data_IF_726132410977
#
_entry.id   IF_726132410977
#
_cell.length_a   1.000
_cell.length_b   1.000
_cell.length_c   1.000
_cell.angle_alpha   90.00
_cell.angle_beta   90.00
_cell.angle_gamma   90.00
#
_symmetry.space_group_name_H-M   'P 1'
#
loop_
_entity.id
_entity.type
_entity.pdbx_description
1 polymer ?
#
# COMPACT_ATOMS: atom_id res chain seq x y z
N UNK A 1 10.08 -2.66 -12.20
CA UNK A 1 10.39 -2.12 -10.46
C UNK A 1 9.23 -1.04 -10.48
N UNK A 2 8.01 -1.26 -9.59
CA UNK A 2 6.97 -0.89 -9.45
C UNK A 2 6.89 0.27 -8.52
N UNK A 3 6.38 1.57 -8.82
CA UNK A 3 6.17 2.64 -8.10
C UNK A 3 6.27 2.03 -6.24
N UNK A 4 5.54 1.36 -5.91
CA UNK A 4 5.68 0.71 -4.83
C UNK A 4 6.91 0.11 -4.16
N UNK A 5 8.22 -0.03 -5.00
CA UNK A 5 9.57 -0.21 -4.47
C UNK A 5 10.30 0.70 -4.83
N UNK A 6 9.87 1.71 -5.25
CA UNK A 6 10.63 3.00 -4.79
C UNK A 6 10.15 3.18 -3.66
N UNK A 7 9.12 3.41 -3.15
CA UNK A 7 8.61 3.73 -2.14
C UNK A 7 9.22 3.11 -0.94
N UNK A 8 9.20 2.00 -0.81
CA UNK A 8 9.62 0.54 -0.26
C UNK A 8 11.55 1.44 0.12
N UNK A 9 12.22 1.79 -0.61
CA UNK A 9 13.60 2.02 -0.94
C UNK A 9 13.70 3.29 -0.27
N UNK A 10 13.08 4.39 -0.46
CA UNK A 10 12.94 6.03 -0.12
C UNK A 10 13.20 5.37 1.49
N UNK A 11 11.92 4.44 2.08
CA UNK A 11 11.58 4.57 3.51
C UNK A 11 13.10 3.53 4.13
N UNK A 12 13.30 2.44 3.60
CA UNK A 12 14.34 1.96 4.21
C UNK A 12 15.45 2.71 4.25
N UNK A 13 15.83 3.53 3.22
CA UNK A 13 17.24 4.08 3.08
C UNK A 13 17.11 5.68 4.35
N UNK A 14 15.95 5.77 4.66
CA UNK A 14 15.60 7.08 5.40
C UNK A 14 16.00 6.46 6.78
N UNK A 15 15.13 4.77 7.28
CA UNK A 15 15.33 4.69 8.31
C UNK A 15 16.79 3.68 9.03
N UNK A 16 17.62 3.64 7.36
CA UNK A 16 18.49 3.11 7.85
C UNK A 16 19.74 3.74 7.89
N UNK A 17 19.45 5.50 7.35
CA UNK A 17 20.20 6.22 8.22
C UNK A 17 20.72 6.60 9.60
N UNK A 18 19.22 6.34 10.40
CA UNK A 18 18.77 6.30 11.88
C UNK A 18 19.27 5.37 12.28
N UNK A 19 19.98 4.08 11.88
CA UNK A 19 20.50 2.84 12.18
C UNK A 19 19.28 2.47 12.89
N UNK A 20 18.07 1.95 12.33
CA UNK A 20 16.92 0.95 12.65
C UNK A 20 16.94 -0.18 11.96
N UNK A 21 17.65 -1.17 12.72
CA UNK A 21 17.42 -2.52 12.31
C UNK A 21 15.97 -3.19 12.01
N UNK A 22 14.99 -2.44 12.09
CA UNK A 22 13.59 -2.79 12.07
C UNK A 22 13.28 -2.01 10.80
N UNK A 23 14.24 -1.19 9.67
CA UNK A 23 13.86 -0.22 8.47
C UNK A 23 13.21 -1.47 7.22
N UNK A 24 13.63 -2.36 7.16
CA UNK A 24 12.67 -3.00 6.36
C UNK A 24 11.37 -3.73 6.85
N UNK A 25 11.36 -4.21 8.06
CA UNK A 25 9.87 -4.41 8.36
C UNK A 25 8.97 -3.18 8.46
N UNK A 26 9.48 -2.00 8.39
CA UNK A 26 8.66 -0.69 8.42
C UNK A 26 8.20 -0.79 7.16
N UNK A 27 9.43 -0.37 6.32
CA UNK A 27 9.31 -0.45 5.22
C UNK A 27 8.29 -1.41 3.98
N UNK A 28 7.85 -2.78 4.82
CA UNK A 28 6.97 -3.78 3.71
C UNK A 28 6.24 -3.57 4.38
N UNK A 29 5.68 -2.81 5.85
CA UNK A 29 4.44 -2.89 6.89
C UNK A 29 3.34 -1.73 6.02
N UNK A 30 4.42 -0.53 5.60
CA UNK A 30 4.11 1.01 5.06
C UNK A 30 3.69 0.63 3.66
N UNK A 31 4.70 -0.37 2.71
CA UNK A 31 3.59 -0.57 1.22
C UNK A 31 2.31 -1.64 1.14
N UNK A 32 2.61 -2.63 2.21
CA UNK A 32 1.21 -3.03 2.82
C UNK A 32 0.04 -2.57 3.12
N UNK A 33 0.12 -1.49 3.57
CA UNK A 33 -0.69 -0.43 4.32
C UNK A 33 -1.47 0.18 3.51
N UNK A 34 -0.22 0.69 2.40
CA UNK A 34 -0.72 1.34 1.61
C UNK A 34 -1.43 1.11 0.46
N UNK A 35 -0.96 -0.36 0.01
CA UNK A 35 -2.25 -1.20 -1.32
C UNK A 35 -3.35 -1.23 -0.56
N UNK A 36 -3.33 -1.94 0.66
CA UNK A 36 -4.49 -2.25 1.39
C UNK A 36 -5.24 -1.00 1.21
N UNK A 37 -4.95 0.30 1.66
CA UNK A 37 -5.84 1.73 1.96
C UNK A 37 -6.13 1.86 0.21
N UNK A 38 -5.63 1.87 -1.03
CA UNK A 38 -6.01 1.83 -2.68
C UNK A 38 -7.06 0.49 -2.68
N UNK A 39 -6.64 -0.23 -2.41
CA UNK A 39 -7.64 -1.63 -2.55
C UNK A 39 -8.96 -1.07 -1.86
N UNK A 40 -8.78 -0.77 -0.56
CA UNK A 40 -10.38 -0.27 0.20
C UNK A 40 -11.03 0.88 -0.79
N UNK A 41 -10.56 2.33 -1.10
CA UNK A 41 -10.64 3.32 -1.71
C UNK A 41 -11.53 2.61 -3.13
N UNK A 42 -10.83 2.07 -3.93
CA UNK A 42 -11.38 1.21 -4.86
C UNK A 42 -12.63 0.44 -4.75
N UNK A 43 -12.55 -0.26 -3.41
CA UNK A 43 -13.61 -1.49 -3.31
C UNK A 43 -15.09 -0.54 -2.94
N UNK A 44 -15.02 0.33 -1.89
CA UNK A 44 -15.71 1.77 -1.35
C UNK A 44 -16.10 2.01 -2.76
N UNK A 45 -15.38 3.11 -3.91
CA UNK A 45 -15.90 3.48 -4.64
C UNK A 45 -17.03 2.74 -5.49
N UNK A 46 -16.40 1.43 -6.16
CA UNK A 46 -17.05 0.76 -6.53
C UNK A 46 -18.95 -0.12 -6.27
N UNK A 47 -18.22 -0.17 -4.86
CA UNK A 47 -19.63 -0.26 -3.58
C UNK A 47 -20.63 0.88 -3.84
N UNK A 48 -20.23 1.62 -4.26
CA UNK A 48 -21.49 3.32 -4.13
C UNK A 48 -21.79 3.22 -6.16
N UNK A 49 -20.56 3.09 -6.78
CA UNK A 49 -21.02 3.13 -8.06
C UNK A 49 -22.03 2.15 -8.31
N UNK A 50 -21.68 1.33 -8.43
CA UNK A 50 -22.79 0.00 -8.32
C UNK A 50 -24.40 0.41 -7.88
N UNK A 51 -24.28 0.74 -6.36
CA UNK A 51 -25.37 0.99 -5.79
C UNK A 51 -26.32 2.45 -6.64
N UNK A 52 -25.37 3.64 -7.21
CA UNK A 52 -25.68 4.45 -7.73
C UNK A 52 -26.54 3.89 -9.43
N UNK A 53 -25.89 2.58 -10.20
CA UNK A 53 -26.07 2.32 -11.11
C UNK A 53 -27.93 1.03 -10.98
N UNK A 54 -27.91 0.95 -9.85
CA UNK A 54 -29.11 0.23 -9.25
C UNK A 54 -28.96 -1.39 -9.70
N UNK A 55 -27.58 -1.90 -9.62
CA UNK A 55 -27.04 -3.16 -9.59
C UNK A 55 -26.75 -3.71 -8.59
N UNK A 56 -27.61 -4.74 -7.92
CA UNK A 56 -27.79 -5.40 -7.05
C UNK A 56 -26.20 -7.13 -7.34
N UNK A 57 -24.84 -5.97 -7.26
CA UNK A 57 -23.92 -6.92 -7.79
C UNK A 57 -24.09 -7.96 -6.47
N UNK A 58 -23.60 -7.31 -5.12
CA UNK A 58 -22.83 -7.87 -4.20
C UNK A 58 -23.19 -6.95 -3.06
N UNK A 59 -24.12 -8.28 -1.65
CA UNK A 59 -24.54 -7.78 -0.25
C UNK A 59 -23.07 -7.21 0.33
N UNK A 60 -23.06 -5.85 1.03
CA UNK A 60 -22.24 -5.41 1.70
C UNK A 60 -20.99 -6.39 3.22
N UNK A 61 -21.83 -7.68 3.05
CA UNK A 61 -21.11 -8.51 4.20
C UNK A 61 -19.94 -9.52 3.17
N UNK A 62 -20.93 -10.03 1.66
CA UNK A 62 -19.74 -10.60 1.10
C UNK A 62 -18.39 -9.47 0.52
N UNK A 63 -18.81 -8.35 0.37
CA UNK A 63 -18.09 -7.19 0.11
C UNK A 63 -16.37 -7.43 0.91
N UNK A 64 -16.62 -7.13 2.49
CA UNK A 64 -15.69 -7.47 3.52
C UNK A 64 -15.30 -8.32 3.54
N UNK A 65 -15.64 -9.56 3.02
CA UNK A 65 -14.90 -10.70 3.33
C UNK A 65 -13.82 -10.69 2.04
N UNK A 66 -14.54 -10.76 0.80
CA UNK A 66 -13.20 -10.40 -0.09
C UNK A 66 -12.09 -9.50 0.22
N UNK A 67 -12.44 -8.17 0.59
CA UNK A 67 -11.71 -7.16 1.22
C UNK A 67 -10.60 -7.80 2.18
N UNK A 68 -10.94 -8.55 3.16
CA UNK A 68 -10.35 -9.32 3.88
C UNK A 68 -8.87 -10.43 3.72
N UNK A 69 -9.75 -11.25 2.47
CA UNK A 69 -9.20 -12.05 1.98
C UNK A 69 -8.07 -11.55 0.66
N UNK A 70 -8.19 -10.24 0.36
CA UNK A 70 -7.34 -9.38 -0.95
C UNK A 70 -6.17 -9.09 0.09
N UNK A 71 -6.83 -8.67 1.71
CA UNK A 71 -5.53 -7.50 2.35
C UNK A 71 -4.35 -9.01 2.46
N UNK A 72 -5.25 -10.13 2.73
CA UNK A 72 -4.26 -11.54 3.15
C UNK A 72 -3.42 -11.49 2.15
N UNK A 73 -3.61 -11.83 1.39
CA UNK A 73 -2.81 -12.16 -0.25
C UNK A 73 -2.02 -10.80 -0.70
N UNK A 74 -2.02 -9.66 -0.71
CA UNK A 74 -1.64 -8.02 -0.49
C UNK A 74 0.01 -8.27 0.49
N UNK A 75 -0.84 -8.68 1.85
CA UNK A 75 0.61 -8.75 3.16
C UNK A 75 1.68 -9.96 2.60
N UNK A 76 1.10 -11.09 2.37
CA UNK A 76 1.78 -12.45 2.17
C UNK A 76 2.36 -12.09 0.62
N UNK A 77 2.34 -11.12 -0.18
CA UNK A 77 3.00 -11.05 -1.80
C UNK A 77 3.84 -10.17 -1.19
N UNK A 78 3.68 -8.84 -0.42
CA UNK A 78 4.66 -7.96 -0.14
C UNK A 78 5.51 -8.73 0.96
N UNK A 79 5.50 -9.37 1.59
CA UNK A 79 6.30 -10.04 2.48
C UNK A 79 7.31 -11.36 1.62
N UNK A 80 6.47 -11.79 0.78
CA UNK A 80 7.42 -12.60 0.18
C UNK A 80 8.73 -11.66 -0.55
N UNK A 81 7.92 -10.66 -1.28
CA UNK A 81 8.74 -9.66 -2.60
C UNK A 81 10.04 -8.93 -2.10
N UNK A 82 9.81 -8.82 -0.23
CA UNK A 82 10.82 -7.72 -0.15
C UNK A 82 11.36 -8.42 1.01
N UNK A 83 11.33 -9.74 1.53
CA UNK A 83 12.29 -11.20 1.90
C UNK A 83 12.77 -11.38 0.97
N UNK A 84 14.24 -12.27 1.66
CA UNK A 84 14.73 -13.49 1.04
C UNK A 84 15.64 -12.44 -0.55
N UNK A 85 15.79 -13.50 -1.42
CA UNK A 85 16.43 -13.20 -2.58
C UNK A 85 16.12 -12.31 -3.92
N UNK A 86 14.54 -11.80 -3.65
CA UNK A 86 13.74 -11.04 -4.66
C UNK A 86 14.87 -9.76 -3.77
N UNK A 87 14.52 -9.69 -2.82
CA UNK A 87 15.17 -8.33 -1.97
C UNK A 87 16.58 -8.32 -2.55
N UNK A 88 17.45 -8.84 -2.71
CA UNK A 88 18.89 -9.05 -2.95
C UNK A 88 19.24 -8.29 -4.57
N UNK A 89 18.11 -8.73 -5.12
CA UNK A 89 18.05 -8.27 -6.86
C UNK A 89 17.28 -6.95 -6.95
N UNK A 90 16.56 -6.48 -5.93
CA UNK A 90 15.67 -5.33 -6.00
C UNK A 90 16.84 -4.19 -5.79
N UNK A 91 18.05 -4.49 -3.99
CA UNK A 91 18.95 -4.10 -3.89
C UNK A 91 19.99 -3.39 -4.91
N UNK A 92 20.02 -4.11 -5.42
CA UNK A 92 21.42 -4.38 -6.83
C UNK A 92 21.00 -3.36 -7.81
N UNK A 93 19.30 -3.79 -7.90
CA UNK A 93 18.62 -2.44 -9.25
C UNK A 93 19.07 -1.25 -8.42
N UNK A 94 18.79 -1.30 -7.41
CA UNK A 94 18.60 0.10 -6.56
C UNK A 94 19.86 0.76 -6.56
N UNK A 95 21.02 0.13 -5.81
CA UNK A 95 22.31 0.87 -6.43
C UNK A 95 22.87 1.12 -7.56
N UNK A 96 22.27 0.75 -9.09
CA UNK A 96 22.55 1.47 -9.87
C UNK A 96 21.68 2.73 -10.24
N UNK A 97 20.93 3.28 -9.21
CA UNK A 97 20.21 4.35 -9.34
C UNK A 97 20.92 5.39 -8.54
N UNK A 98 20.53 6.61 -8.90
CA UNK A 98 20.60 7.72 -7.88
C UNK A 98 19.92 7.79 -6.84
N UNK A 99 20.38 8.10 -5.64
CA UNK A 99 19.84 8.23 -4.71
C UNK A 99 18.60 9.18 -4.87
N UNK A 100 16.87 8.78 -4.34
CA UNK A 100 15.78 9.27 -4.88
C UNK A 100 15.19 9.39 -3.23
N UNK A 101 15.04 10.92 -3.15
CA UNK A 101 14.80 11.33 -1.78
C UNK A 101 13.97 11.75 -1.91
N UNK A 102 13.07 11.53 -1.69
CA UNK A 102 11.32 11.70 -1.75
C UNK A 102 11.31 12.47 -0.45
N UNK A 103 10.23 12.75 -0.05
CA UNK A 103 10.09 14.12 1.25
C UNK A 103 9.55 12.63 2.41
N UNK A 104 9.95 11.94 2.64
CA UNK A 104 9.40 11.22 4.15
C UNK A 104 8.24 11.43 4.34
N UNK A 105 7.84 12.60 5.04
CA UNK A 105 6.40 13.62 5.66
C UNK A 105 5.47 12.99 4.64
N UNK A 106 5.67 13.28 3.42
CA UNK A 106 4.68 13.23 2.14
C UNK A 106 4.55 11.90 1.89
N UNK A 107 5.54 10.98 2.13
CA UNK A 107 5.14 9.28 1.63
C UNK A 107 4.23 8.91 2.96
N UNK A 108 4.64 8.97 4.39
CA UNK A 108 3.52 9.11 5.74
C UNK A 108 2.43 9.32 5.73
N UNK A 109 1.85 11.08 5.07
CA UNK A 109 0.89 11.49 4.51
C UNK A 109 -0.32 10.83 3.88
N UNK A 110 0.30 10.63 2.79
CA UNK A 110 -0.23 9.86 1.77
C UNK A 110 -1.06 8.59 1.71
N UNK A 111 -0.74 7.82 2.71
CA UNK A 111 -2.02 6.79 3.22
C UNK A 111 -3.17 7.61 3.99
N UNK A 112 -2.70 8.92 4.91
CA UNK A 112 -3.88 9.24 5.68
C UNK A 112 -4.87 10.04 4.41
N UNK A 113 -4.62 10.41 3.52
CA UNK A 113 -5.03 11.43 2.75
C UNK A 113 -6.23 10.20 1.53
N UNK A 114 -5.31 9.12 1.78
CA UNK A 114 -6.29 7.85 0.62
C UNK A 114 -7.42 7.58 1.87
N UNK A 115 -7.03 7.92 3.33
CA UNK A 115 -8.06 7.66 4.32
C UNK A 115 -9.09 8.64 4.40
N UNK A 116 -8.61 9.71 4.19
CA UNK A 116 -10.00 10.96 3.92
C UNK A 116 -10.41 10.71 3.00
N UNK A 117 -10.09 10.51 1.82
CA UNK A 117 -11.29 10.36 0.59
C UNK A 117 -11.99 8.81 0.45
N UNK A 118 -11.45 7.95 1.27
CA UNK A 118 -12.42 7.08 1.79
C UNK A 118 -13.33 7.34 2.47
N UNK A 119 -13.37 8.23 3.31
CA UNK A 119 -14.30 8.55 4.65
C UNK A 119 -14.65 9.57 3.53
N UNK A 120 -14.63 10.57 2.67
CA UNK A 120 -15.47 11.55 2.08
C UNK A 120 -16.34 10.76 0.78
N UNK A 121 -15.83 9.97 0.25
CA UNK A 121 -16.59 8.63 -0.58
C UNK A 121 -17.90 8.15 0.50
N UNK A 122 -17.54 7.38 1.55
CA UNK A 122 -18.25 6.98 2.41
C UNK A 122 -19.42 7.77 2.90
N UNK A 123 -19.18 9.26 3.54
CA UNK A 123 -19.78 10.27 3.44
C UNK A 123 -20.72 10.75 2.60
N UNK A 124 -19.94 11.02 1.37
CA UNK A 124 -20.82 11.06 0.06
C UNK A 124 -22.52 10.56 -0.16
N UNK A 125 -23.45 10.84 0.58
CA UNK A 125 -24.87 10.45 0.89
C UNK A 125 -25.59 10.71 -0.51
#
# INVERSE_FOLDING_TARGET
>A
MTIFDIFFFNLVQYYKTKKRKNAIKIATFYVSFLQCCLLLLLGVFFARFFKQMHVDVMSASKGWILFILSVLVVFFKNWMQYSGRKRNLLHVKMLKRKKQTYNIWVLWLLPFIILGLIYTLFQAI
#
